data_IF_326757545363
#
_entry.id   IF_326757545363
#
_cell.length_a   1.000
_cell.length_b   1.000
_cell.length_c   1.000
_cell.angle_alpha   90.00
_cell.angle_beta   90.00
_cell.angle_gamma   90.00
#
_symmetry.space_group_name_H-M   'P 1'
#
loop_
_entity.id
_entity.type
_entity.pdbx_description
1 polymer ?
#
# COMPACT_ATOMS: atom_id res chain seq x y z
N UNK A 1 -17.06 1.51 32.64
CA UNK A 1 -17.01 -0.23 31.52
C UNK A 1 -17.68 -0.47 30.49
N UNK A 2 -17.81 -0.83 29.36
CA UNK A 2 -18.33 -1.97 28.58
C UNK A 2 -19.24 -0.93 27.14
N UNK A 3 -18.58 0.22 27.18
CA UNK A 3 -19.25 -0.02 25.33
C UNK A 3 -18.46 -0.16 24.62
N UNK A 4 -18.71 -1.33 23.19
CA UNK A 4 -18.11 -1.30 22.20
C UNK A 4 -17.51 -0.66 21.33
N UNK A 5 -15.93 -0.36 21.67
CA UNK A 5 -14.91 1.25 20.62
C UNK A 5 -15.25 0.39 19.54
N UNK A 6 -15.63 0.80 18.46
CA UNK A 6 -15.44 0.32 16.92
C UNK A 6 -13.90 0.90 16.70
N UNK A 7 -13.63 1.99 17.48
CA UNK A 7 -11.53 2.18 16.89
C UNK A 7 -10.96 1.52 16.41
N UNK A 8 -10.36 0.38 17.42
CA UNK A 8 -9.74 -0.10 17.13
C UNK A 8 -9.74 -1.54 15.78
N UNK A 9 -10.61 -1.28 15.56
CA UNK A 9 -11.42 -2.16 14.18
C UNK A 9 -11.44 -1.65 12.87
N UNK A 10 -11.59 -0.20 13.44
CA UNK A 10 -12.32 0.53 11.78
C UNK A 10 -10.77 1.14 11.53
N UNK A 11 -9.26 1.10 12.54
CA UNK A 11 -8.14 1.35 12.32
C UNK A 11 -7.54 0.19 11.81
N UNK A 12 -8.10 -1.32 11.99
CA UNK A 12 -7.53 -2.32 11.72
C UNK A 12 -8.02 -2.69 9.91
N UNK A 13 -8.94 -2.19 9.95
CA UNK A 13 -9.73 -2.67 8.50
C UNK A 13 -9.20 -1.58 7.75
N UNK A 14 -8.99 -0.16 8.03
CA UNK A 14 -8.10 1.03 7.23
C UNK A 14 -7.15 0.65 6.69
N UNK A 15 -6.34 0.14 7.61
CA UNK A 15 -4.54 -0.48 7.15
C UNK A 15 -5.05 -1.65 6.25
N UNK A 16 -5.52 -2.73 6.92
CA UNK A 16 -5.81 -4.11 6.30
C UNK A 16 -5.96 -4.23 4.61
N UNK A 17 -6.96 -3.23 4.62
CA UNK A 17 -7.63 -2.87 3.13
C UNK A 17 -6.68 -1.91 1.93
N UNK A 18 -5.74 -1.30 3.02
CA UNK A 18 -4.81 -0.45 2.53
C UNK A 18 -3.65 -1.16 2.11
N UNK A 19 -3.23 -2.11 3.05
CA UNK A 19 -2.10 -3.73 2.43
C UNK A 19 -2.53 -4.42 1.53
N UNK A 20 -3.47 -4.76 1.70
CA UNK A 20 -3.92 -5.64 0.28
C UNK A 20 -4.10 -4.74 -0.68
N UNK A 21 -4.62 -4.04 -1.29
CA UNK A 21 -4.72 -2.91 -2.18
C UNK A 21 -3.32 -2.67 -2.62
N UNK A 22 -2.08 -2.59 -1.94
CA UNK A 22 -1.10 -2.51 -2.22
C UNK A 22 0.22 -3.57 -2.62
N UNK A 23 0.01 -4.60 -1.80
CA UNK A 23 0.64 -5.67 -2.31
C UNK A 23 0.12 -6.31 -3.73
N UNK A 24 -1.73 -6.32 -3.59
CA UNK A 24 -2.13 -6.26 -5.35
C UNK A 24 -1.50 -5.85 -6.40
N UNK A 25 -1.62 -4.23 -6.05
CA UNK A 25 -0.94 -3.40 -7.20
C UNK A 25 0.31 -3.66 -7.67
N UNK A 26 1.73 -3.93 -6.64
CA UNK A 26 2.96 -3.90 -6.80
C UNK A 26 3.07 -5.51 -7.13
N UNK A 27 2.30 -6.76 -6.65
CA UNK A 27 2.58 -7.80 -7.38
C UNK A 27 2.01 -7.98 -8.56
N UNK A 28 1.02 -7.44 -9.48
CA UNK A 28 0.37 -7.13 -10.74
C UNK A 28 1.27 -6.77 -11.30
N UNK A 29 2.28 -5.67 -11.54
CA UNK A 29 3.17 -4.45 -11.84
C UNK A 29 4.17 -5.40 -12.41
N UNK A 30 4.72 -5.75 -11.13
CA UNK A 30 6.08 -6.67 -11.17
C UNK A 30 6.07 -8.24 -11.97
N UNK A 31 4.74 -8.77 -12.26
CA UNK A 31 4.91 -9.40 -13.24
C UNK A 31 5.21 -9.20 -14.56
N UNK A 32 4.15 -7.98 -14.50
CA UNK A 32 4.36 -7.84 -15.80
C UNK A 32 5.71 -6.97 -16.00
N UNK A 33 6.24 -6.51 -15.32
CA UNK A 33 7.61 -6.00 -15.45
C UNK A 33 8.80 -6.79 -15.73
N UNK A 34 8.74 -8.14 -15.06
CA UNK A 34 9.26 -9.60 -15.64
C UNK A 34 9.20 -10.15 -16.79
N UNK A 35 7.83 -10.02 -17.26
CA UNK A 35 7.42 -10.64 -18.58
C UNK A 35 7.83 -9.47 -19.68
N UNK A 36 8.08 -8.55 -19.64
CA UNK A 36 8.58 -7.10 -20.46
C UNK A 36 10.07 -7.48 -20.53
N UNK A 37 10.68 -7.48 -19.46
CA UNK A 37 12.06 -8.07 -19.00
C UNK A 37 12.71 -8.67 -20.26
N UNK A 38 11.90 -10.42 -19.82
CA UNK A 38 11.87 -11.06 -20.47
C UNK A 38 12.41 -11.04 -21.94
N UNK A 39 11.34 -10.50 -22.35
CA UNK A 39 10.91 -10.24 -23.91
C UNK A 39 11.97 -9.07 -24.32
N UNK A 40 12.02 -8.34 -23.85
CA UNK A 40 12.91 -7.21 -24.22
C UNK A 40 13.93 -6.68 -23.33
N UNK A 41 15.00 -7.38 -23.11
CA UNK A 41 16.10 -7.47 -22.11
C UNK A 41 16.80 -5.40 -22.22
N UNK A 42 16.93 -4.87 -23.71
CA UNK A 42 17.59 -4.24 -23.89
C UNK A 42 16.55 -2.78 -23.09
N UNK A 43 15.59 -2.94 -22.77
CA UNK A 43 14.39 -1.98 -22.19
C UNK A 43 14.26 -1.91 -20.53
N UNK A 44 15.01 -2.59 -20.14
CA UNK A 44 15.05 -2.94 -18.60
C UNK A 44 15.00 -1.43 -17.28
N UNK A 45 16.63 -0.38 -18.44
CA UNK A 45 16.66 0.49 -17.76
C UNK A 45 15.40 1.36 -17.13
N UNK A 46 14.53 1.64 -18.37
CA UNK A 46 13.66 2.40 -18.64
C UNK A 46 12.22 2.34 -17.80
N UNK A 47 11.85 0.71 -18.13
CA UNK A 47 11.16 -0.26 -17.49
C UNK A 47 11.11 0.01 -15.96
N UNK A 48 12.73 -0.37 -15.52
CA UNK A 48 12.68 -0.16 -14.39
C UNK A 48 12.39 1.09 -13.45
N UNK A 49 12.87 2.36 -14.22
CA UNK A 49 12.60 3.74 -13.67
C UNK A 49 10.90 3.63 -13.46
N UNK A 50 10.02 3.39 -14.49
CA UNK A 50 8.44 3.42 -14.56
C UNK A 50 8.55 2.49 -13.00
N UNK A 51 8.70 1.26 -13.05
CA UNK A 51 8.52 0.59 -12.09
C UNK A 51 8.42 0.71 -10.62
N UNK A 52 9.33 1.73 -10.19
CA UNK A 52 9.76 1.94 -9.03
C UNK A 52 8.79 3.46 -8.71
N UNK A 53 8.50 3.82 -10.15
CA UNK A 53 7.73 5.26 -9.94
C UNK A 53 6.32 4.88 -9.81
N UNK A 54 5.84 3.26 -10.52
CA UNK A 54 4.08 3.07 -10.22
C UNK A 54 4.39 2.94 -8.43
N UNK A 55 5.65 1.51 -8.33
CA UNK A 55 5.28 0.93 -7.19
C UNK A 55 5.39 1.87 -6.03
N UNK A 56 6.00 3.54 -6.18
CA UNK A 56 6.50 4.14 -4.98
C UNK A 56 5.00 5.06 -4.94
N UNK A 57 4.32 4.97 -6.01
CA UNK A 57 2.87 5.50 -5.70
C UNK A 57 1.65 4.77 -5.09
N UNK A 58 2.13 3.36 -5.90
CA UNK A 58 0.93 2.37 -5.46
C UNK A 58 1.52 2.06 -3.31
N UNK A 59 2.35 2.30 -3.03
CA UNK A 59 2.51 2.30 -1.61
C UNK A 59 2.97 3.41 -0.83
N UNK A 60 2.32 4.87 -1.74
CA UNK A 60 1.88 6.02 -0.96
C UNK A 60 0.96 6.20 -0.50
N UNK A 61 -0.23 5.20 -0.84
CA UNK A 61 -1.78 4.93 -0.50
C UNK A 61 -1.95 4.21 1.00
N UNK A 62 -0.79 3.29 0.72
CA UNK A 62 -0.87 2.40 1.77
C UNK A 62 -0.02 3.32 3.19
N UNK A 63 0.95 3.97 2.81
CA UNK A 63 1.55 4.72 3.74
C UNK A 63 0.97 5.98 4.87
N UNK A 64 -0.20 6.59 3.63
CA UNK A 64 -1.14 7.34 4.21
C UNK A 64 -2.25 6.88 5.08
N UNK A 65 -2.42 5.64 4.46
CA UNK A 65 -3.40 5.30 5.63
C UNK A 65 -3.08 4.28 6.74
N UNK A 66 -2.10 3.59 6.97
CA UNK A 66 -1.41 3.24 8.05
C UNK A 66 -0.78 4.47 8.97
N UNK A 67 -0.39 6.07 8.45
CA UNK A 67 -0.11 7.19 9.18
C UNK A 67 -1.49 7.66 9.72
N UNK A 68 -2.45 7.75 9.31
CA UNK A 68 -3.79 8.25 9.96
C UNK A 68 -4.14 7.34 10.73
N UNK A 69 -3.84 5.66 10.59
CA UNK A 69 -3.96 4.89 11.82
C UNK A 69 -3.46 4.88 12.38
N UNK A 70 -2.77 4.96 12.60
CA UNK A 70 -1.50 5.15 14.04
C UNK A 70 -2.24 6.58 14.99
N UNK A 71 -2.52 7.74 14.16
CA UNK A 71 -2.67 9.00 14.31
C UNK A 71 -4.07 8.56 15.66
N UNK A 72 -5.05 7.83 14.77
CA UNK A 72 -6.07 7.54 15.64
C UNK A 72 -6.04 6.69 16.70
N UNK A 73 -4.67 5.50 16.55
CA UNK A 73 -4.62 4.50 17.68
C UNK A 73 -3.82 5.25 18.98
N UNK A 74 -2.93 6.54 18.38
CA UNK A 74 -1.78 6.87 19.57
C UNK A 74 -2.44 8.22 20.15
N UNK A 75 -3.15 9.25 18.93
CA UNK A 75 -3.47 10.35 19.69
C UNK A 75 -5.07 10.23 19.11
N UNK A 76 -5.85 9.68 20.10
CA UNK A 76 -7.27 9.58 19.24
C UNK A 76 -8.16 11.08 19.58
N UNK A 77 -8.14 11.48 18.71
CA UNK A 77 -9.41 12.90 19.07
C UNK A 77 -10.66 12.40 19.64
N UNK A 78 -11.47 11.04 19.62
CA UNK A 78 -12.62 10.48 19.93
C UNK A 78 -12.72 10.42 21.43
N UNK A 79 -11.26 10.27 22.06
CA UNK A 79 -11.08 9.31 23.33
C UNK A 79 -11.05 10.23 24.31
#
# INVERSE_FOLDING_TARGET
MTGFNILPLAVALLIGIAALGSCLGIGLVGQKFLESTARQPEMVDVLQTKFFLIAGVTDGAFIIATGIGLWFATANPFG
#
